data_IF_819466227715
#
_entry.id   IF_819466227715
#
_cell.length_a   1.000
_cell.length_b   1.000
_cell.length_c   1.000
_cell.angle_alpha   90.00
_cell.angle_beta   90.00
_cell.angle_gamma   90.00
#
_symmetry.space_group_name_H-M   'P 1'
#
loop_
_entity.id
_entity.type
_entity.pdbx_description
1 polymer ?
#
# COMPACT_ATOMS: atom_id res chain seq x y z
N UNK A 1 -1.16 3.26 6.25
CA UNK A 1 -0.97 3.12 5.22
C UNK A 1 -0.74 4.04 4.21
N UNK A 2 -1.67 4.75 4.03
CA UNK A 2 -1.83 6.16 3.20
C UNK A 2 -0.41 7.01 2.78
N UNK A 3 0.17 7.36 4.21
CA UNK A 3 1.35 8.47 4.17
C UNK A 3 2.39 7.67 3.43
N UNK A 4 2.63 6.20 3.66
CA UNK A 4 3.78 5.65 3.00
C UNK A 4 3.53 5.41 1.15
N UNK A 5 2.33 5.34 0.73
CA UNK A 5 1.75 5.14 -0.42
C UNK A 5 2.02 6.43 -1.15
N UNK A 6 1.69 7.48 -0.21
CA UNK A 6 2.30 9.05 -0.94
C UNK A 6 3.60 9.46 -0.73
N UNK A 7 4.27 9.16 0.30
CA UNK A 7 5.90 9.35 0.20
C UNK A 7 6.67 8.08 -0.63
N UNK A 8 6.38 7.08 -0.87
CA UNK A 8 6.90 6.34 -2.22
C UNK A 8 5.98 6.36 -3.31
N UNK A 9 5.45 7.67 -3.88
CA UNK A 9 4.88 7.89 -5.15
C UNK A 9 4.30 7.05 -5.97
N UNK A 10 3.74 5.91 -4.96
CA UNK A 10 2.25 5.11 -5.60
C UNK A 10 1.49 5.77 -5.91
N UNK A 11 1.13 6.55 -5.22
CA UNK A 11 -0.39 7.34 -5.65
C UNK A 11 -0.31 8.62 -5.44
N UNK A 12 -1.01 9.77 -6.08
CA UNK A 12 -0.84 11.19 -6.52
C UNK A 12 -1.26 11.70 -5.36
N UNK A 13 -1.96 11.09 -4.38
CA UNK A 13 -2.17 12.18 -3.46
C UNK A 13 -3.18 10.96 -1.81
N UNK A 14 -3.40 11.51 -1.26
CA UNK A 14 -3.97 10.81 0.35
C UNK A 14 -5.20 10.17 -0.50
N UNK A 15 -6.43 11.33 -0.89
CA UNK A 15 -7.35 10.85 -1.49
C UNK A 15 -7.87 10.03 -2.11
N UNK A 16 -6.71 9.74 -3.27
CA UNK A 16 -6.35 8.58 -4.01
C UNK A 16 -6.09 7.18 -4.02
N UNK A 17 -4.78 7.34 -2.48
CA UNK A 17 -4.76 5.75 -1.88
C UNK A 17 -6.17 5.74 -1.04
N UNK A 18 -6.85 6.43 -0.43
CA UNK A 18 -7.94 6.11 0.33
C UNK A 18 -9.22 5.62 -0.59
N UNK A 19 -9.20 6.17 -1.82
CA UNK A 19 -9.91 5.32 -2.64
C UNK A 19 -9.77 4.13 -3.22
N UNK A 20 -8.67 3.52 -3.65
CA UNK A 20 -7.61 2.67 -4.16
C UNK A 20 -7.83 1.51 -2.95
N UNK A 21 -7.78 2.15 -1.58
CA UNK A 21 -8.31 1.43 -0.54
C UNK A 21 -9.24 0.37 -0.56
N UNK A 22 -10.39 1.96 -0.65
CA UNK A 22 -11.82 1.53 -0.74
C UNK A 22 -12.71 0.44 -1.70
N UNK A 23 -11.39 0.35 -2.90
CA UNK A 23 -11.60 0.06 -4.05
C UNK A 23 -11.07 -1.19 -3.56
N UNK A 24 -10.47 -2.07 -2.31
CA UNK A 24 -9.82 -3.32 -2.46
C UNK A 24 -8.66 -3.84 -3.67
N UNK A 25 -8.01 -2.28 -4.27
CA UNK A 25 -6.72 -2.15 -5.09
C UNK A 25 -5.52 -2.68 -4.41
N UNK A 26 -5.50 -2.03 -3.14
CA UNK A 26 -4.06 -2.21 -2.26
C UNK A 26 -4.33 -3.81 -1.63
N UNK A 27 -3.57 -4.63 -2.07
CA UNK A 27 -2.96 -5.76 -1.75
C UNK A 27 -1.42 -5.98 -0.86
N UNK A 28 -1.29 -6.83 -0.22
CA UNK A 28 0.14 -6.58 0.98
C UNK A 28 0.01 -8.68 0.63
N UNK A 29 1.14 -8.70 0.16
CA UNK A 29 1.64 -9.76 -0.21
C UNK A 29 0.63 -10.73 -0.34
N UNK A 30 -0.28 -10.61 -1.44
CA UNK A 30 -1.42 -10.94 -2.41
C UNK A 30 -2.83 -11.12 -1.16
N UNK A 31 -2.84 -10.51 0.11
CA UNK A 31 -3.98 -10.55 0.77
C UNK A 31 -4.20 -8.54 0.47
N UNK A 32 -5.66 -8.66 0.43
CA UNK A 32 -6.01 -7.47 0.11
C UNK A 32 -6.59 -6.69 1.89
N UNK A 33 -5.66 -5.08 1.41
CA UNK A 33 -5.59 -4.46 2.66
C UNK A 33 -6.53 -3.71 2.76
N UNK A 34 -7.64 -3.23 3.28
CA UNK A 34 -8.78 -2.49 3.39
C UNK A 34 -8.47 -1.30 4.50
N UNK A 35 -7.58 -1.46 5.70
CA UNK A 35 -7.04 -0.79 6.86
C UNK A 35 -6.44 0.42 6.56
N UNK A 36 -6.90 1.49 6.14
CA UNK A 36 -6.47 2.64 6.10
C UNK A 36 -5.55 3.20 7.16
N UNK A 37 -5.51 2.50 8.44
CA UNK A 37 -4.76 3.07 9.64
C UNK A 37 -3.48 1.96 9.61
N UNK A 38 -3.45 0.63 8.87
CA UNK A 38 -2.61 -0.26 8.59
C UNK A 38 -0.95 0.15 8.69
N UNK A 39 -0.53 -0.33 9.77
CA UNK A 39 0.76 0.56 10.22
C UNK A 39 2.05 -0.93 9.51
N UNK A 40 2.26 -0.39 8.40
CA UNK A 40 3.67 -1.43 8.19
C UNK A 40 4.52 -1.72 9.25
N UNK A 41 4.37 -2.43 9.67
CA UNK A 41 5.52 -2.68 10.90
C UNK A 41 6.72 -3.06 10.17
N UNK A 42 7.80 -2.43 10.10
CA UNK A 42 9.34 -2.32 9.42
C UNK A 42 9.50 -3.53 11.09
N UNK A 43 10.31 -4.50 10.04
CA UNK A 43 11.03 -5.68 10.69
C UNK A 43 10.42 -7.17 10.39
N UNK A 44 9.19 -7.32 9.69
CA UNK A 44 8.85 -8.07 9.40
C UNK A 44 9.43 -9.31 7.73
N UNK A 45 10.86 -9.13 7.32
CA UNK A 45 11.35 -9.17 6.42
C UNK A 45 10.56 -8.23 4.90
N UNK A 46 10.96 -9.02 3.74
CA UNK A 46 10.62 -8.91 2.16
C UNK A 46 9.22 -8.33 2.37
N UNK A 47 8.50 -7.16 1.90
CA UNK A 47 6.91 -7.23 1.90
C UNK A 47 6.81 -6.57 0.54
N UNK A 48 5.57 -7.32 -0.40
CA UNK A 48 5.37 -6.83 -1.60
C UNK A 48 3.38 -5.87 -1.58
N UNK A 49 3.64 -5.04 -1.71
CA UNK A 49 2.79 -4.34 -1.86
C UNK A 49 2.30 -3.99 -3.46
N UNK A 50 1.13 -4.53 -4.11
CA UNK A 50 0.64 -3.89 -4.98
C UNK A 50 -0.62 -2.89 -4.82
N UNK A 51 -0.35 -1.94 -6.02
CA UNK A 51 -1.56 -1.14 -5.97
C UNK A 51 -2.06 -1.16 -7.37
N UNK A 52 -3.41 -1.82 -7.23
CA UNK A 52 -3.89 -1.83 -8.53
C UNK A 52 -3.16 -3.00 -9.93
N UNK A 53 -3.09 -2.44 -10.89
CA UNK A 53 -2.71 -3.34 -12.13
C UNK A 53 -1.20 -3.35 -12.56
N UNK A 54 -0.52 -1.90 -12.38
CA UNK A 54 0.54 -1.65 -12.46
C UNK A 54 1.62 -0.90 -11.71
N UNK A 55 1.29 -0.76 -10.41
CA UNK A 55 1.92 -0.17 -9.61
C UNK A 55 2.35 -1.15 -8.22
N UNK A 56 3.52 -1.53 -8.32
CA UNK A 56 4.54 -2.52 -7.21
C UNK A 56 5.28 -1.48 -6.12
N UNK A 57 5.65 -1.75 -4.82
CA UNK A 57 6.15 -1.44 -3.82
C UNK A 57 6.88 -2.99 -3.34
N UNK A 58 8.37 -2.80 -3.61
CA UNK A 58 9.25 -3.75 -2.58
C UNK A 58 9.29 -3.14 -1.48
N UNK A 59 8.96 -3.66 0.03
CA UNK A 59 9.47 -2.87 0.93
C UNK A 59 10.36 -3.70 1.80
N UNK A 60 11.81 -3.60 1.88
CA UNK A 60 12.69 -3.82 2.79
C UNK A 60 12.94 -3.77 3.43
N UNK A 61 13.25 -4.31 4.84
CA UNK A 61 13.55 -4.43 6.09
C UNK A 61 14.39 -4.54 6.36
#
# INVERSE_FOLDING_TARGET
MIDILVSQNLVSSKAEAKRLMTQNAVKIDGKICNDLAHILKKGCGELVIKVGKRRFLRVLS
#
